data_IF_631580338931
#
_entry.id   IF_631580338931
#
_cell.length_a   1.000
_cell.length_b   1.000
_cell.length_c   1.000
_cell.angle_alpha   90.00
_cell.angle_beta   90.00
_cell.angle_gamma   90.00
#
_symmetry.space_group_name_H-M   'P 1'
#
loop_
_entity.id
_entity.type
_entity.pdbx_description
1 polymer ?
#
# COMPACT_ATOMS: atom_id res chain seq x y z
N UNK A 1 37.72 -31.47 -17.58
CA UNK A 1 37.14 -30.93 -17.60
C UNK A 1 36.34 -30.28 -16.59
N UNK A 2 37.38 -29.10 -16.88
CA UNK A 2 37.21 -27.98 -16.11
C UNK A 2 35.74 -27.29 -16.52
N UNK A 3 34.98 -27.48 -15.33
CA UNK A 3 33.61 -26.58 -14.88
C UNK A 3 33.51 -25.11 -15.42
N UNK A 4 32.74 -24.84 -16.40
CA UNK A 4 32.55 -23.59 -16.60
C UNK A 4 32.42 -22.14 -15.67
N UNK A 5 33.06 -21.40 -15.66
CA UNK A 5 33.05 -20.02 -14.46
C UNK A 5 31.16 -20.21 -14.48
N UNK A 6 31.23 -20.10 -13.46
CA UNK A 6 29.97 -19.32 -13.05
C UNK A 6 29.87 -18.12 -13.29
N UNK A 7 28.82 -17.59 -14.57
CA UNK A 7 28.63 -16.27 -14.76
C UNK A 7 27.68 -15.83 -13.80
N UNK A 8 28.59 -15.24 -12.25
CA UNK A 8 28.29 -14.77 -12.08
C UNK A 8 26.92 -13.44 -11.99
N UNK A 9 26.23 -13.48 -12.70
CA UNK A 9 25.34 -12.61 -13.43
C UNK A 9 24.30 -12.06 -12.40
N UNK A 10 24.52 -12.22 -10.84
CA UNK A 10 23.88 -11.04 -9.83
C UNK A 10 24.74 -9.86 -9.46
N UNK A 11 25.07 -9.31 -10.63
CA UNK A 11 25.35 -7.78 -10.76
C UNK A 11 24.14 -7.08 -9.66
N UNK A 12 23.98 -7.89 -8.06
CA UNK A 12 23.69 -6.95 -7.01
C UNK A 12 23.75 -5.57 -7.06
N UNK A 13 23.57 -4.88 -7.83
CA UNK A 13 23.89 -3.17 -8.10
C UNK A 13 23.60 -2.48 -6.22
N UNK A 14 24.77 -2.06 -6.04
CA UNK A 14 24.99 -1.41 -4.52
C UNK A 14 24.03 -0.38 -4.10
N UNK A 15 23.49 0.10 -5.53
CA UNK A 15 22.89 1.59 -5.06
C UNK A 15 21.92 1.52 -4.28
N UNK A 16 21.00 0.74 -4.01
CA UNK A 16 19.76 0.92 -3.35
C UNK A 16 19.97 0.11 -1.67
N UNK A 17 20.87 0.35 -1.08
CA UNK A 17 21.43 -0.21 0.08
C UNK A 17 20.78 0.02 0.84
N UNK A 18 19.93 1.48 1.51
CA UNK A 18 19.26 2.30 2.31
C UNK A 18 18.24 2.65 2.22
N UNK A 19 17.22 2.47 1.12
CA UNK A 19 15.60 2.87 1.23
C UNK A 19 15.20 1.49 0.63
N UNK A 20 14.26 1.30 1.81
CA UNK A 20 13.23 -0.43 1.63
C UNK A 20 11.81 0.63 1.56
N UNK A 21 10.82 0.14 0.77
CA UNK A 21 9.44 1.03 0.20
C UNK A 21 8.60 -0.31 1.43
N UNK A 22 9.47 -1.31 1.81
CA UNK A 22 8.33 -2.62 2.24
C UNK A 22 7.80 -2.25 3.84
N UNK A 23 8.55 -1.23 4.70
CA UNK A 23 8.00 -1.25 5.84
C UNK A 23 6.99 -0.10 5.53
N UNK A 24 7.27 0.85 4.68
CA UNK A 24 5.98 1.87 4.44
C UNK A 24 4.83 1.04 4.23
N UNK A 25 4.69 0.58 3.14
CA UNK A 25 3.59 -0.33 2.23
C UNK A 25 2.96 -1.06 3.62
N UNK A 26 3.43 -1.58 4.42
CA UNK A 26 3.13 -2.24 5.78
C UNK A 26 2.19 -1.70 6.54
N UNK A 27 2.94 -0.63 7.29
CA UNK A 27 2.45 0.67 7.85
C UNK A 27 1.02 1.26 7.28
N UNK A 28 1.16 1.44 5.71
CA UNK A 28 0.32 2.19 5.59
C UNK A 28 -1.46 1.47 5.10
N UNK A 29 -0.86 -0.24 5.46
CA UNK A 29 -1.70 -1.36 4.98
C UNK A 29 -2.44 -1.33 6.30
N UNK A 30 -1.25 -1.56 7.74
CA UNK A 30 -1.71 -1.68 8.58
C UNK A 30 -2.86 -0.98 9.19
N UNK A 31 -2.21 0.72 9.23
CA UNK A 31 -3.12 1.72 10.38
C UNK A 31 -4.77 1.44 9.24
N UNK A 32 -4.72 1.98 8.20
CA UNK A 32 -5.97 1.77 7.21
C UNK A 32 -6.71 0.71 7.60
N UNK A 33 -6.44 -0.60 7.97
CA UNK A 33 -7.19 -1.45 7.91
C UNK A 33 -7.67 -1.83 9.67
N UNK A 34 -7.12 -1.04 10.50
CA UNK A 34 -6.90 -1.18 12.01
C UNK A 34 -8.14 -0.09 11.92
N UNK A 35 -7.40 1.25 11.22
CA UNK A 35 -8.87 2.28 11.74
C UNK A 35 -10.58 1.77 11.18
N UNK A 36 -10.19 1.09 10.10
CA UNK A 36 -11.46 0.71 9.45
C UNK A 36 -11.95 -0.50 10.04
N UNK A 37 -11.14 -1.30 10.45
CA UNK A 37 -11.66 -2.04 11.80
C UNK A 37 -12.12 -1.91 12.85
N UNK A 38 -12.11 -1.01 13.58
CA UNK A 38 -12.72 0.42 14.57
C UNK A 38 -13.98 0.32 14.06
N UNK A 39 -14.05 0.98 13.03
CA UNK A 39 -14.92 1.54 12.51
C UNK A 39 -16.30 0.51 12.19
N UNK A 40 -15.81 -0.65 11.85
CA UNK A 40 -16.50 -1.78 11.51
C UNK A 40 -17.09 -2.63 12.98
N UNK A 41 -16.39 -2.29 13.71
CA UNK A 41 -16.65 -2.67 15.40
C UNK A 41 -17.85 -1.89 16.09
N UNK A 42 -17.75 -0.40 15.70
CA UNK A 42 -18.72 0.60 15.53
C UNK A 42 -17.82 1.04 17.97
N UNK A 43 -16.49 1.09 17.53
CA UNK A 43 -15.13 1.24 18.48
C UNK A 43 -15.75 2.89 18.14
N UNK A 44 -16.18 3.87 17.77
CA UNK A 44 -16.06 5.38 17.03
C UNK A 44 -17.48 6.24 17.06
N UNK A 45 -17.66 7.21 17.95
CA UNK A 45 -17.69 8.41 18.12
C UNK A 45 -18.75 8.83 16.98
N UNK A 46 -19.83 9.34 17.24
CA UNK A 46 -21.49 9.54 16.02
C UNK A 46 -20.60 9.70 15.30
N UNK A 47 -22.28 8.52 14.59
CA UNK A 47 -22.22 7.95 13.12
C UNK A 47 -21.72 8.85 12.05
N UNK A 48 -21.70 10.20 12.03
CA UNK A 48 -21.85 11.47 11.20
C UNK A 48 -19.89 11.94 11.25
N UNK A 49 -19.29 11.30 11.58
CA UNK A 49 -17.98 11.99 11.67
C UNK A 49 -17.25 10.90 11.43
N UNK A 50 -16.88 9.60 11.77
CA UNK A 50 -16.32 8.50 12.28
C UNK A 50 -16.01 8.12 10.34
N UNK A 51 -17.17 7.94 9.18
CA UNK A 51 -16.39 7.78 8.10
C UNK A 51 -15.46 8.77 7.32
N UNK A 52 -15.61 9.90 7.90
CA UNK A 52 -14.39 10.98 7.30
C UNK A 52 -12.97 10.50 7.21
N UNK A 53 -12.60 9.93 8.63
CA UNK A 53 -11.21 9.26 9.25
C UNK A 53 -10.69 7.96 8.26
N UNK A 54 -11.99 7.08 8.69
CA UNK A 54 -11.54 6.01 7.24
C UNK A 54 -11.71 6.79 5.98
N UNK A 55 -12.21 7.17 5.21
CA UNK A 55 -12.05 8.10 3.85
C UNK A 55 -10.50 8.80 3.83
N UNK A 56 -10.45 9.43 4.69
CA UNK A 56 -9.28 9.98 4.69
C UNK A 56 -7.53 9.12 4.83
N UNK A 57 -8.03 8.37 5.47
CA UNK A 57 -6.95 7.24 5.72
C UNK A 57 -6.79 6.21 4.43
N UNK A 58 -7.89 5.89 3.75
CA UNK A 58 -7.92 5.39 2.45
C UNK A 58 -7.29 5.76 1.54
N UNK A 59 -7.70 7.05 0.94
CA UNK A 59 -7.48 8.16 0.38
C UNK A 59 -6.06 8.05 0.16
N UNK A 60 -5.33 8.72 1.04
CA UNK A 60 -4.02 9.19 1.27
C UNK A 60 -3.07 8.07 1.38
N UNK A 61 -3.33 7.26 2.86
CA UNK A 61 -1.97 6.41 3.35
C UNK A 61 -2.42 4.68 2.74
N UNK A 62 -3.73 4.29 3.30
CA UNK A 62 -3.58 3.17 2.53
C UNK A 62 -3.87 3.40 0.80
N UNK A 63 -3.98 4.72 0.09
CA UNK A 63 -4.30 4.35 -1.37
C UNK A 63 -3.13 4.92 -1.67
N UNK A 64 -2.63 6.39 -1.85
CA UNK A 64 -1.79 6.66 -2.63
C UNK A 64 -0.04 6.91 -1.82
N UNK A 65 0.02 6.80 -0.73
CA UNK A 65 1.65 6.71 -0.08
C UNK A 65 1.75 4.56 -0.07
N UNK A 66 0.42 3.58 0.16
CA UNK A 66 0.73 2.68 -0.18
C UNK A 66 1.17 2.12 -1.78
N UNK A 67 0.64 3.18 -2.53
CA UNK A 67 0.32 2.99 -4.59
C UNK A 67 2.29 3.38 -4.18
N UNK A 68 2.62 4.83 -3.95
CA UNK A 68 4.04 4.85 -3.89
C UNK A 68 4.89 3.90 -3.46
N UNK A 69 4.60 3.54 -1.73
CA UNK A 69 5.51 2.44 -1.70
C UNK A 69 5.89 1.28 -2.61
N UNK A 70 4.66 0.72 -3.61
CA UNK A 70 4.34 -0.10 -4.47
C UNK A 70 5.76 0.14 -5.69
N UNK A 71 5.92 1.42 -6.22
CA UNK A 71 6.17 1.78 -7.40
C UNK A 71 7.70 1.85 -7.04
N UNK A 72 8.45 2.25 -5.61
CA UNK A 72 9.85 2.51 -5.31
C UNK A 72 10.10 1.04 -4.63
N UNK A 73 9.06 -0.29 -4.32
CA UNK A 73 9.31 -1.77 -4.34
C UNK A 73 9.53 -2.08 -6.07
N UNK A 74 9.18 -1.91 -7.02
CA UNK A 74 9.47 -1.91 -8.22
C UNK A 74 10.87 -1.46 -8.87
N UNK A 75 11.20 -0.20 -8.12
CA UNK A 75 12.62 0.19 -8.26
C UNK A 75 14.00 -0.83 -7.48
N UNK A 76 13.72 -1.49 -6.61
CA UNK A 76 14.68 -2.44 -5.12
C UNK A 76 14.54 -3.15 -5.57
N UNK A 77 13.51 -4.00 -7.01
CA UNK A 77 13.49 -5.07 -7.03
C UNK A 77 12.82 -6.13 -6.69
N UNK A 78 12.09 -5.50 -5.57
CA UNK A 78 10.59 -6.72 -4.40
C UNK A 78 9.49 -6.46 -5.48
N UNK A 79 9.61 -7.43 -6.56
CA UNK A 79 8.37 -7.87 -6.86
C UNK A 79 7.53 -8.24 -6.07
N UNK A 80 7.50 -9.02 -5.56
CA UNK A 80 6.53 -9.36 -4.47
C UNK A 80 5.73 -7.93 -3.48
N UNK A 81 6.78 -7.15 -3.06
CA UNK A 81 6.28 -5.91 -2.48
C UNK A 81 5.72 -4.78 -3.08
N UNK A 82 5.98 -5.07 -4.59
CA UNK A 82 5.66 -4.10 -5.35
C UNK A 82 3.61 -4.54 -5.76
N UNK A 83 3.58 -5.67 -5.85
CA UNK A 83 2.39 -6.17 -6.55
C UNK A 83 1.51 -6.26 -5.40
N UNK A 84 2.02 -6.63 -4.47
CA UNK A 84 1.00 -6.54 -3.08
C UNK A 84 0.53 -5.35 -2.53
N UNK A 85 1.44 -4.02 -2.55
CA UNK A 85 1.68 -2.59 -2.16
C UNK A 85 0.48 -2.22 -3.43
N UNK A 86 1.22 -2.35 -4.47
CA UNK A 86 0.17 -1.47 -5.45
C UNK A 86 -1.64 -2.45 -5.44
N UNK A 87 -1.78 -3.45 -5.46
CA UNK A 87 -3.11 -3.99 -5.36
C UNK A 87 -3.62 -3.34 -4.66
N UNK A 88 -3.49 -3.22 -2.68
CA UNK A 88 -3.93 -3.37 -1.57
C UNK A 88 -4.55 -1.37 -1.76
N UNK A 89 -3.30 -0.87 -2.43
CA UNK A 89 -3.24 0.46 -2.61
C UNK A 89 -4.45 1.18 -3.24
N UNK A 90 -4.99 0.11 -4.82
CA UNK A 90 -5.80 0.54 -5.69
C UNK A 90 -6.81 0.04 -4.78
N UNK A 91 -7.26 -0.93 -3.99
CA UNK A 91 -8.33 -1.56 -3.43
C UNK A 91 -8.68 -0.17 -2.34
N UNK A 92 -7.72 0.64 -1.84
CA UNK A 92 -8.24 1.41 -1.01
C UNK A 92 -8.63 2.74 -1.13
N UNK A 93 -7.77 2.91 -2.25
CA UNK A 93 -8.79 4.16 -3.72
C UNK A 93 -9.85 4.03 -4.07
N UNK A 94 -10.01 2.18 -4.75
CA UNK A 94 -11.68 2.16 -5.33
C UNK A 94 -12.49 2.31 -3.92
N UNK A 95 -12.29 2.20 -2.74
CA UNK A 95 -12.95 1.77 -1.59
C UNK A 95 -13.50 3.62 -1.23
N UNK A 96 -12.16 3.90 -1.16
CA UNK A 96 -12.54 5.24 -1.36
C UNK A 96 -13.52 5.84 -2.18
N UNK A 97 -13.07 5.67 -3.80
CA UNK A 97 -13.38 6.37 -4.72
C UNK A 97 -15.70 5.68 -4.96
N UNK A 98 -16.09 4.70 -4.26
CA UNK A 98 -17.49 4.47 -4.05
C UNK A 98 -17.89 5.35 -3.04
N UNK A 99 -17.59 5.65 -1.78
CA UNK A 99 -18.02 6.21 -0.69
C UNK A 99 -17.91 7.86 -1.12
N UNK A 100 -17.09 8.46 -1.60
CA UNK A 100 -17.00 10.05 -2.01
C UNK A 100 -18.46 9.87 -2.91
N UNK A 101 -19.63 11.43 -2.16
CA UNK A 101 -20.33 11.53 -2.95
C UNK A 101 -20.39 12.22 -4.40
N UNK A 102 -18.79 12.86 -4.18
CA UNK A 102 -18.44 13.76 -5.54
C UNK A 102 -18.22 12.82 -6.82
N UNK A 103 -17.99 11.62 -6.57
CA UNK A 103 -17.97 10.70 -7.51
C UNK A 103 -19.11 9.65 -8.06
N UNK A 104 -20.59 10.32 -7.29
CA UNK A 104 -21.84 10.11 -7.87
C UNK A 104 -21.93 8.45 -8.08
N UNK A 105 -21.06 7.62 -7.16
CA UNK A 105 -21.20 6.23 -7.41
C UNK A 105 -22.38 5.98 -6.04
N UNK A 106 -23.88 5.46 -6.76
CA UNK A 106 -24.92 5.64 -5.82
C UNK A 106 -24.94 3.98 -5.76
N UNK A 107 -24.67 3.33 -4.69
CA UNK A 107 -25.05 2.39 -4.52
C UNK A 107 -25.76 2.10 -2.91
#
# INVERSE_FOLDING_TARGET
>A
MKSLPKTDTHSSNPAFQGLNATPLGLCAFALTTFVASMYLCGISVPVDASIGVVMGLALFYGGATQLLAGFLSFREGNTFGALAFCSYGGFWLSFGAIHIAAFNFRV
#
